data_IF_503872242228
#
_entry.id   IF_503872242228
#
_cell.length_a   1.000
_cell.length_b   1.000
_cell.length_c   1.000
_cell.angle_alpha   90.00
_cell.angle_beta   90.00
_cell.angle_gamma   90.00
#
_symmetry.space_group_name_H-M   'P 1'
#
loop_
_entity.id
_entity.type
_entity.pdbx_description
1 polymer ?
#
# COMPACT_ATOMS: atom_id res chain seq x y z
N UNK A 1 -23.00 45.60 -26.19
CA UNK A 1 -23.89 45.12 -26.08
C UNK A 1 -24.87 44.05 -26.85
N UNK A 2 -25.71 45.09 -27.73
CA UNK A 2 -26.12 44.29 -28.80
C UNK A 2 -25.68 43.06 -29.80
N UNK A 3 -24.34 43.11 -29.76
CA UNK A 3 -23.62 42.45 -30.83
C UNK A 3 -23.47 41.55 -30.19
N UNK A 4 -23.10 40.98 -28.95
CA UNK A 4 -22.95 40.07 -28.02
C UNK A 4 -24.78 38.59 -28.03
N UNK A 5 -25.31 40.00 -27.85
CA UNK A 5 -27.07 39.08 -27.97
C UNK A 5 -27.75 38.81 -29.08
N UNK A 6 -27.16 39.04 -30.10
CA UNK A 6 -27.01 38.54 -31.94
C UNK A 6 -26.35 37.62 -31.74
N UNK A 7 -24.96 37.45 -31.28
CA UNK A 7 -24.20 36.11 -31.15
C UNK A 7 -24.55 34.84 -30.63
N UNK A 8 -25.53 35.20 -29.26
CA UNK A 8 -26.34 34.28 -28.15
C UNK A 8 -27.37 34.07 -29.06
N UNK A 9 -28.44 34.52 -29.48
CA UNK A 9 -29.37 34.66 -30.33
C UNK A 9 -28.62 33.41 -30.98
N UNK A 10 -27.89 33.71 -31.96
CA UNK A 10 -27.61 32.87 -33.33
C UNK A 10 -26.77 31.36 -33.00
N UNK A 11 -26.20 31.60 -31.66
CA UNK A 11 -25.64 30.43 -30.77
C UNK A 11 -26.95 29.54 -30.14
N UNK A 12 -27.49 30.41 -29.78
CA UNK A 12 -29.34 29.01 -29.12
C UNK A 12 -30.08 28.75 -30.19
N UNK A 13 -30.31 29.19 -31.75
CA UNK A 13 -30.84 29.06 -32.52
C UNK A 13 -30.15 27.71 -32.99
N UNK A 14 -28.64 27.89 -33.50
CA UNK A 14 -28.20 26.66 -33.96
C UNK A 14 -28.42 25.59 -32.84
N UNK A 15 -27.75 25.81 -31.40
CA UNK A 15 -28.11 24.75 -30.56
C UNK A 15 -29.69 24.18 -30.63
N UNK A 16 -30.53 24.96 -31.18
CA UNK A 16 -32.03 23.86 -30.73
C UNK A 16 -32.01 23.33 -31.85
N UNK A 17 -31.09 24.10 -33.29
CA UNK A 17 -31.55 23.16 -34.38
C UNK A 17 -31.10 22.02 -34.25
N UNK A 18 -29.46 22.14 -34.00
CA UNK A 18 -28.89 20.56 -33.57
C UNK A 18 -29.36 19.97 -33.02
N UNK A 19 -29.97 20.09 -31.28
CA UNK A 19 -30.80 19.38 -30.80
C UNK A 19 -32.30 19.21 -31.50
N UNK A 20 -33.55 19.55 -32.17
CA UNK A 20 -34.13 19.75 -33.10
C UNK A 20 -34.08 18.08 -34.26
N UNK A 21 -32.95 18.63 -34.33
CA UNK A 21 -32.52 17.70 -35.57
C UNK A 21 -31.93 16.33 -35.36
N UNK A 22 -31.21 16.43 -34.12
CA UNK A 22 -30.65 14.91 -33.57
C UNK A 22 -31.79 14.49 -32.70
N UNK A 23 -33.02 15.04 -32.39
CA UNK A 23 -34.52 14.60 -31.91
C UNK A 23 -35.03 13.99 -33.36
N UNK A 24 -34.76 14.66 -34.23
CA UNK A 24 -35.75 13.76 -35.52
C UNK A 24 -34.74 13.22 -36.67
N UNK A 25 -33.92 12.90 -36.49
CA UNK A 25 -32.52 12.12 -37.47
C UNK A 25 -32.90 10.68 -36.96
N UNK A 26 -33.21 9.92 -37.93
CA UNK A 26 -32.73 8.62 -37.26
C UNK A 26 -31.04 8.27 -37.16
N UNK A 27 -30.81 7.65 -36.16
CA UNK A 27 -29.20 7.23 -36.09
C UNK A 27 -29.32 5.80 -36.93
N UNK A 28 -29.18 6.01 -38.15
CA UNK A 28 -28.85 5.27 -39.12
C UNK A 28 -27.66 4.95 -39.37
N UNK A 29 -27.00 4.04 -38.57
CA UNK A 29 -25.80 3.32 -38.26
C UNK A 29 -25.51 2.36 -37.28
N UNK A 30 -25.78 1.21 -37.98
CA UNK A 30 -25.05 -0.11 -36.91
C UNK A 30 -23.80 0.18 -36.45
N UNK A 31 -23.60 0.00 -35.26
CA UNK A 31 -21.94 -0.12 -34.85
C UNK A 31 -21.05 -1.11 -35.70
N UNK A 32 -20.42 -0.55 -36.42
CA UNK A 32 -19.57 -1.82 -37.17
C UNK A 32 -18.60 -2.10 -36.50
N UNK A 33 -18.54 -3.58 -35.83
CA UNK A 33 -17.77 -4.07 -35.14
C UNK A 33 -16.70 -4.18 -36.20
N UNK A 34 -15.47 -4.02 -35.81
CA UNK A 34 -14.36 -4.21 -36.28
C UNK A 34 -13.96 -5.83 -36.24
N UNK A 35 -13.93 -6.62 -37.73
CA UNK A 35 -13.14 -7.58 -37.88
C UNK A 35 -12.08 -7.12 -39.50
N UNK A 36 -10.98 -7.55 -39.34
CA UNK A 36 -10.17 -7.44 -40.35
C UNK A 36 -10.46 -8.68 -41.55
N UNK A 37 -10.63 -7.92 -42.38
CA UNK A 37 -9.63 -8.98 -43.56
C UNK A 37 -9.43 -8.32 -45.06
N UNK A 38 -8.01 -7.91 -45.63
CA UNK A 38 -7.93 -7.84 -46.97
C UNK A 38 -8.35 -8.90 -48.06
N UNK A 39 -9.09 -8.06 -48.88
CA UNK A 39 -8.49 -9.13 -50.33
C UNK A 39 -9.46 -7.90 -51.53
N UNK A 40 -8.27 -7.53 -52.42
CA UNK A 40 -7.78 -7.30 -53.83
C UNK A 40 -9.39 -6.27 -54.14
N UNK A 41 -9.20 -5.08 -55.04
CA UNK A 41 -9.45 -4.52 -55.68
C UNK A 41 -10.45 -5.20 -56.85
N UNK A 42 -11.38 -4.60 -57.59
CA UNK A 42 -11.22 -3.64 -58.85
C UNK A 42 -11.75 -2.41 -58.63
N UNK A 43 -10.99 -1.55 -59.80
CA UNK A 43 -11.31 0.17 -59.84
C UNK A 43 -12.57 0.39 -60.04
N UNK A 44 -12.89 1.66 -59.90
CA UNK A 44 -13.82 2.41 -60.74
C UNK A 44 -15.54 2.23 -60.67
N UNK A 45 -16.12 2.49 -59.93
CA UNK A 45 -17.41 3.21 -60.40
C UNK A 45 -18.10 4.02 -58.89
N UNK A 46 -17.95 4.04 -57.93
CA UNK A 46 -18.09 4.63 -56.61
C UNK A 46 -18.12 5.81 -56.09
N UNK A 47 -17.11 6.48 -56.87
CA UNK A 47 -17.22 7.55 -56.35
C UNK A 47 -18.41 8.76 -56.89
N UNK A 48 -18.79 8.64 -57.52
CA UNK A 48 -19.73 9.57 -57.86
C UNK A 48 -20.83 9.57 -57.71
N UNK A 49 -21.01 8.20 -57.54
CA UNK A 49 -22.96 8.00 -56.16
C UNK A 49 -22.75 9.14 -54.59
N UNK A 50 -21.77 9.15 -54.17
CA UNK A 50 -21.85 10.07 -52.85
C UNK A 50 -22.25 11.83 -52.82
N UNK A 51 -22.00 11.81 -54.43
CA UNK A 51 -22.68 13.33 -55.01
C UNK A 51 -23.87 13.80 -54.91
N UNK A 52 -24.82 12.32 -54.98
CA UNK A 52 -25.71 12.87 -56.14
C UNK A 52 -26.98 12.76 -54.85
N UNK A 53 -26.29 12.23 -53.65
CA UNK A 53 -27.29 12.02 -52.83
C UNK A 53 -27.36 13.45 -51.60
N UNK A 54 -26.55 14.46 -51.79
CA UNK A 54 -26.98 15.77 -50.88
C UNK A 54 -27.30 17.14 -51.87
N UNK A 55 -27.82 16.73 -53.06
CA UNK A 55 -28.28 17.85 -53.81
C UNK A 55 -29.38 17.89 -54.72
N UNK A 56 -30.19 17.25 -53.46
CA UNK A 56 -32.24 17.27 -53.40
C UNK A 56 -32.57 17.04 -51.51
N UNK A 57 -32.32 17.85 -51.46
CA UNK A 57 -32.48 18.61 -49.50
C UNK A 57 -33.48 19.53 -50.46
N UNK A 58 -34.66 19.90 -50.45
CA UNK A 58 -34.81 20.97 -51.24
C UNK A 58 -34.88 21.88 -49.86
N UNK A 59 -34.81 22.99 -50.09
CA UNK A 59 -34.24 24.26 -49.15
C UNK A 59 -35.28 23.98 -48.33
N UNK A 60 -35.62 23.91 -47.36
CA UNK A 60 -36.82 24.04 -46.65
C UNK A 60 -36.99 25.60 -46.04
N UNK A 61 -38.10 25.80 -46.63
CA UNK A 61 -38.52 27.13 -46.12
C UNK A 61 -37.79 27.71 -44.73
N UNK A 62 -37.36 28.84 -44.61
CA UNK A 62 -36.81 29.43 -43.25
C UNK A 62 -38.46 29.23 -41.73
N UNK A 63 -39.46 29.86 -42.72
CA UNK A 63 -40.31 29.47 -41.73
C UNK A 63 -40.43 28.08 -41.07
N UNK A 64 -40.52 27.21 -41.85
CA UNK A 64 -40.72 25.51 -41.67
C UNK A 64 -39.58 24.87 -40.69
N UNK A 65 -38.19 25.55 -40.31
CA UNK A 65 -37.06 25.71 -39.67
C UNK A 65 -37.52 25.96 -38.19
N UNK A 66 -37.78 27.07 -38.17
CA UNK A 66 -38.37 27.58 -36.80
C UNK A 66 -39.57 27.02 -36.05
N UNK A 67 -40.59 26.43 -37.24
CA UNK A 67 -41.84 25.80 -36.75
C UNK A 67 -41.24 24.42 -36.20
N UNK A 68 -40.23 23.44 -36.80
CA UNK A 68 -39.78 22.35 -36.26
C UNK A 68 -38.66 22.63 -35.19
N UNK A 69 -38.21 23.59 -34.82
CA UNK A 69 -37.93 24.15 -33.13
C UNK A 69 -38.81 24.38 -32.24
N UNK A 70 -40.39 24.74 -32.64
CA UNK A 70 -41.27 25.26 -31.90
C UNK A 70 -41.86 24.10 -31.23
N UNK A 71 -42.11 23.15 -31.97
CA UNK A 71 -43.30 22.00 -32.14
C UNK A 71 -42.57 20.86 -31.00
N UNK A 72 -41.65 20.25 -31.14
CA UNK A 72 -41.36 19.54 -30.12
C UNK A 72 -41.77 19.66 -28.07
N UNK A 73 -41.23 20.96 -27.85
CA UNK A 73 -41.82 21.21 -26.19
C UNK A 73 -43.38 21.41 -26.56
N UNK A 74 -43.89 21.26 -27.89
CA UNK A 74 -45.69 21.54 -27.13
C UNK A 74 -46.01 20.10 -27.38
N UNK A 75 -45.06 18.96 -28.16
CA UNK A 75 -45.87 17.28 -28.30
C UNK A 75 -45.38 16.73 -27.14
N UNK A 76 -44.30 17.44 -26.34
CA UNK A 76 -44.06 16.49 -24.89
C UNK A 76 -45.40 16.02 -23.86
N UNK A 77 -45.60 15.02 -23.74
CA UNK A 77 -46.49 14.75 -23.37
C UNK A 77 -46.42 14.72 -21.94
N UNK A 78 -45.24 14.75 -21.63
CA UNK A 78 -44.42 15.43 -19.83
C UNK A 78 -44.91 16.39 -19.66
N UNK A 79 -45.08 17.69 -20.27
CA UNK A 79 -45.21 18.95 -20.18
C UNK A 79 -46.90 19.15 -19.80
N UNK A 80 -46.49 20.13 -18.45
CA UNK A 80 -48.18 20.48 -18.28
C UNK A 80 -49.33 21.05 -19.34
N UNK A 81 -50.38 21.11 -19.63
CA UNK A 81 -51.28 21.82 -20.93
C UNK A 81 -51.23 22.94 -20.35
N UNK A 82 -50.56 24.25 -21.71
CA UNK A 82 -50.89 25.51 -21.53
C UNK A 82 -52.32 25.82 -21.47
N UNK A 83 -52.51 26.92 -20.63
CA UNK A 83 -53.80 27.83 -20.58
C UNK A 83 -54.16 28.58 -21.75
N UNK A 84 -55.16 27.96 -22.19
CA UNK A 84 -56.41 27.94 -23.29
C UNK A 84 -55.88 29.94 -24.02
N UNK A 85 -55.76 31.14 -22.96
CA UNK A 85 -55.76 32.02 -23.92
C UNK A 85 -54.08 32.17 -24.74
N UNK A 86 -53.12 31.56 -23.72
CA UNK A 86 -51.57 31.37 -24.34
C UNK A 86 -51.60 30.67 -25.41
N UNK A 87 -52.51 29.74 -26.05
CA UNK A 87 -52.29 28.71 -26.89
C UNK A 87 -53.14 29.77 -28.36
N UNK A 88 -54.23 30.66 -27.95
CA UNK A 88 -54.62 31.54 -28.67
C UNK A 88 -53.70 32.78 -29.10
N UNK A 89 -52.66 33.10 -28.34
CA UNK A 89 -52.01 33.93 -28.83
C UNK A 89 -50.85 33.13 -29.87
N UNK A 90 -50.43 32.06 -29.23
CA UNK A 90 -49.73 31.36 -30.06
C UNK A 90 -50.03 30.82 -31.30
N UNK A 91 -51.15 30.83 -31.62
CA UNK A 91 -51.99 30.47 -32.87
C UNK A 91 -52.19 31.74 -33.84
N UNK A 92 -52.43 32.41 -33.14
CA UNK A 92 -52.25 33.98 -33.71
C UNK A 92 -51.16 34.84 -34.42
N UNK A 93 -50.08 33.89 -33.93
CA UNK A 93 -48.87 34.58 -34.68
C UNK A 93 -47.63 33.82 -35.48
N UNK A 94 -47.30 33.71 -36.35
CA UNK A 94 -46.29 33.13 -37.17
C UNK A 94 -45.50 32.74 -36.32
N UNK A 95 -44.97 31.42 -36.13
CA UNK A 95 -45.09 30.45 -37.68
C UNK A 95 -46.34 29.52 -37.03
N UNK A 96 -46.91 29.38 -36.35
CA UNK A 96 -47.90 28.44 -35.94
C UNK A 96 -49.20 29.16 -36.95
N UNK A 97 -49.44 30.21 -37.45
CA UNK A 97 -50.87 30.53 -38.28
C UNK A 97 -50.55 30.20 -39.44
N UNK A 98 -49.09 29.87 -40.03
CA UNK A 98 -49.11 29.66 -41.15
C UNK A 98 -48.75 27.93 -41.37
N UNK A 99 -49.59 27.22 -40.11
CA UNK A 99 -49.29 25.88 -40.18
C UNK A 99 -50.04 24.94 -41.55
N UNK A 100 -51.57 25.45 -41.56
CA UNK A 100 -51.97 25.22 -42.49
C UNK A 100 -51.98 25.13 -43.81
N UNK A 101 -51.41 26.32 -44.67
CA UNK A 101 -49.97 26.75 -45.62
C UNK A 101 -49.28 25.65 -46.06
N UNK A 102 -48.35 25.63 -45.08
CA UNK A 102 -47.08 24.56 -44.55
C UNK A 102 -47.46 23.33 -44.23
N UNK A 103 -48.51 22.77 -43.90
CA UNK A 103 -48.70 21.44 -44.03
C UNK A 103 -48.59 20.08 -44.90
N UNK A 104 -48.82 21.04 -46.15
CA UNK A 104 -48.90 19.50 -47.24
C UNK A 104 -47.47 19.89 -47.57
N UNK A 105 -47.18 20.81 -47.01
CA UNK A 105 -45.10 20.62 -47.52
C UNK A 105 -44.12 19.68 -45.98
N UNK A 106 -45.04 19.84 -45.05
CA UNK A 106 -44.37 18.85 -43.88
C UNK A 106 -45.35 17.51 -44.34
N UNK A 107 -46.36 17.29 -44.50
CA UNK A 107 -47.15 15.87 -43.91
C UNK A 107 -46.63 14.83 -45.75
N UNK A 108 -45.47 14.93 -46.20
CA UNK A 108 -44.51 14.00 -46.78
C UNK A 108 -43.40 13.78 -46.22
N UNK A 109 -42.35 14.77 -45.63
CA UNK A 109 -41.39 14.67 -44.80
C UNK A 109 -41.88 14.04 -43.26
N UNK A 110 -43.09 14.70 -42.51
CA UNK A 110 -43.02 13.90 -41.58
C UNK A 110 -43.87 12.32 -41.62
N UNK A 111 -44.71 12.13 -42.91
CA UNK A 111 -44.95 10.62 -43.06
C UNK A 111 -43.22 9.69 -43.27
N UNK A 112 -42.74 10.64 -44.00
CA UNK A 112 -41.49 9.62 -44.86
C UNK A 112 -40.96 9.23 -43.20
N UNK A 113 -40.69 10.23 -42.56
CA UNK A 113 -39.79 10.01 -40.95
C UNK A 113 -40.46 8.93 -40.67
N UNK A 114 -41.77 9.14 -39.96
CA UNK A 114 -42.64 7.89 -39.25
C UNK A 114 -42.96 6.88 -40.06
N UNK A 115 -42.18 6.54 -41.00
CA UNK A 115 -42.32 5.15 -41.60
C UNK A 115 -41.12 4.51 -41.75
N UNK A 116 -40.40 5.90 -41.84
CA UNK A 116 -38.63 4.99 -41.43
C UNK A 116 -38.66 4.58 -40.34
N UNK A 117 -39.17 5.53 -39.42
CA UNK A 117 -39.13 5.14 -37.64
C UNK A 117 -39.64 3.55 -37.57
N UNK A 118 -41.14 3.59 -37.70
CA UNK A 118 -42.23 2.57 -37.72
C UNK A 118 -41.27 1.34 -38.52
N UNK A 119 -40.51 1.57 -39.47
CA UNK A 119 -39.73 0.37 -39.88
C UNK A 119 -38.40 -0.06 -39.42
N UNK A 120 -37.79 0.79 -38.49
CA UNK A 120 -36.48 0.38 -37.54
C UNK A 120 -37.11 0.33 -36.19
N UNK A 121 -38.33 0.57 -35.67
CA UNK A 121 -38.79 -0.35 -34.70
C UNK A 121 -38.98 -1.62 -34.96
N UNK A 122 -39.98 -1.88 -36.07
CA UNK A 122 -40.52 -3.06 -36.83
C UNK A 122 -39.40 -4.10 -36.76
N UNK A 123 -38.16 -3.74 -37.33
CA UNK A 123 -36.97 -4.12 -37.56
C UNK A 123 -36.24 -4.45 -36.30
N UNK A 124 -36.09 -3.75 -35.33
CA UNK A 124 -35.62 -4.35 -33.62
C UNK A 124 -36.67 -5.09 -33.10
N UNK A 125 -38.04 -4.81 -33.13
CA UNK A 125 -38.91 -6.28 -32.70
C UNK A 125 -38.65 -7.50 -33.08
N UNK A 126 -38.65 -7.49 -34.44
CA UNK A 126 -38.72 -8.49 -35.52
C UNK A 126 -37.47 -8.86 -36.01
N UNK A 127 -36.31 -9.01 -35.95
CA UNK A 127 -34.80 -9.11 -36.06
C UNK A 127 -34.54 -10.13 -37.22
N UNK A 128 -35.34 -11.15 -37.22
CA UNK A 128 -35.43 -12.34 -38.03
C UNK A 128 -36.55 -12.15 -39.33
N UNK A 129 -37.18 -11.41 -39.63
CA UNK A 129 -38.30 -11.35 -40.50
C UNK A 129 -37.54 -10.25 -41.70
N UNK A 130 -37.86 -11.13 -42.71
CA UNK A 130 -37.18 -10.12 -44.23
C UNK A 130 -37.93 -9.16 -44.71
N UNK A 131 -36.78 -7.70 -44.92
CA UNK A 131 -37.40 -6.46 -44.78
C UNK A 131 -38.75 -6.26 -45.57
N UNK A 132 -38.88 -7.06 -46.76
CA UNK A 132 -39.98 -6.59 -48.01
C UNK A 132 -41.55 -6.86 -46.78
N UNK A 133 -41.28 -7.74 -45.63
CA UNK A 133 -42.86 -8.09 -44.89
C UNK A 133 -42.73 -7.39 -43.34
N UNK A 134 -41.93 -6.32 -43.19
CA UNK A 134 -41.97 -5.08 -41.99
C UNK A 134 -42.66 -4.43 -42.16
N UNK A 135 -43.14 -4.14 -43.25
CA UNK A 135 -44.76 -3.19 -43.20
C UNK A 135 -45.77 -3.45 -42.22
N UNK A 136 -45.80 -5.02 -42.48
CA UNK A 136 -47.33 -5.69 -41.97
C UNK A 136 -46.96 -5.77 -40.37
N UNK A 137 -46.04 -5.61 -39.85
CA UNK A 137 -46.11 -5.39 -38.52
C UNK A 137 -45.85 -4.29 -37.96
N UNK A 138 -46.12 -3.27 -38.52
CA UNK A 138 -46.43 -1.64 -38.10
C UNK A 138 -47.57 -1.67 -37.34
N UNK A 139 -48.15 -2.17 -37.86
CA UNK A 139 -50.08 -1.70 -36.93
C UNK A 139 -49.81 -2.83 -35.51
N UNK A 140 -48.94 -4.03 -35.34
CA UNK A 140 -48.62 -4.54 -34.28
C UNK A 140 -47.73 -3.52 -33.40
N UNK A 141 -46.83 -2.85 -33.92
CA UNK A 141 -45.59 -2.64 -32.93
C UNK A 141 -46.08 -1.65 -31.59
N UNK A 142 -47.46 -0.55 -31.50
CA UNK A 142 -48.06 -0.35 -30.51
C UNK A 142 -48.36 -1.51 -29.14
N UNK A 143 -49.05 -2.74 -29.52
CA UNK A 143 -49.34 -3.55 -28.56
C UNK A 143 -48.31 -4.52 -28.28
N UNK A 144 -47.02 -4.72 -29.28
CA UNK A 144 -45.85 -5.13 -28.63
C UNK A 144 -44.99 -4.26 -27.70
N UNK A 145 -45.10 -3.31 -27.78
CA UNK A 145 -43.94 -2.06 -27.44
C UNK A 145 -44.49 -2.23 -25.39
N UNK A 146 -46.05 -2.04 -25.60
CA UNK A 146 -46.59 -1.49 -24.44
C UNK A 146 -46.02 -3.25 -23.50
N UNK A 147 -46.34 -4.30 -24.35
CA UNK A 147 -46.25 -5.67 -23.42
C UNK A 147 -44.92 -5.59 -23.35
N UNK A 148 -43.82 -5.15 -23.74
CA UNK A 148 -41.87 -4.68 -23.45
C UNK A 148 -42.15 -4.13 -22.32
N UNK A 149 -42.50 -2.87 -22.29
CA UNK A 149 -42.42 -2.44 -21.27
C UNK A 149 -43.40 -2.59 -19.87
N UNK A 150 -43.99 -3.13 -20.49
CA UNK A 150 -44.49 -3.70 -18.69
C UNK A 150 -43.68 -5.02 -18.34
N UNK A 151 -43.36 -5.88 -19.16
CA UNK A 151 -42.31 -6.95 -18.66
C UNK A 151 -41.20 -6.11 -18.21
N UNK A 152 -40.84 -5.46 -19.08
CA UNK A 152 -39.50 -4.82 -18.19
C UNK A 152 -39.69 -4.03 -16.58
N UNK A 153 -40.76 -3.21 -16.45
CA UNK A 153 -41.02 -3.20 -15.14
C UNK A 153 -41.26 -3.68 -14.24
N UNK A 154 -41.86 -4.96 -14.68
CA UNK A 154 -42.13 -6.26 -14.06
C UNK A 154 -40.53 -6.88 -13.33
N UNK A 155 -40.29 -7.01 -14.59
CA UNK A 155 -38.81 -7.82 -14.39
C UNK A 155 -37.69 -6.61 -13.59
N UNK A 156 -37.76 -5.60 -13.75
CA UNK A 156 -36.92 -4.45 -12.86
C UNK A 156 -37.81 -4.41 -11.14
N UNK A 157 -38.85 -4.71 -11.20
CA UNK A 157 -39.31 -5.23 -9.61
C UNK A 157 -38.63 -6.44 -8.96
N UNK A 158 -38.97 -7.67 -9.92
CA UNK A 158 -38.67 -8.73 -9.57
C UNK A 158 -37.07 -9.05 -9.55
N UNK A 159 -36.33 -8.09 -9.83
CA UNK A 159 -35.30 -8.32 -9.90
C UNK A 159 -34.73 -7.67 -8.64
N UNK A 160 -35.40 -6.21 -7.96
CA UNK A 160 -35.47 -5.32 -6.71
C UNK A 160 -35.28 -6.22 -5.91
N UNK A 161 -36.85 -7.10 -6.13
CA UNK A 161 -36.99 -7.38 -4.61
C UNK A 161 -36.33 -8.78 -4.54
N UNK A 162 -35.48 -9.83 -5.79
CA UNK A 162 -34.48 -10.54 -5.73
C UNK A 162 -33.44 -10.40 -4.56
N UNK A 163 -32.61 -8.41 -4.88
CA UNK A 163 -31.88 -8.62 -4.24
C UNK A 163 -32.59 -7.77 -2.88
N UNK A 164 -33.21 -7.11 -2.77
CA UNK A 164 -33.79 -7.53 -1.22
C UNK A 164 -33.76 -8.24 -0.31
N UNK A 165 -34.10 -9.42 -1.11
CA UNK A 165 -34.61 -11.19 -0.53
C UNK A 165 -32.68 -11.66 -0.25
N UNK A 166 -32.25 -11.61 -0.82
CA UNK A 166 -30.56 -12.24 -1.24
C UNK A 166 -30.19 -11.13 0.41
N UNK A 167 -29.67 -9.95 0.03
CA UNK A 167 -29.48 -8.91 0.99
C UNK A 167 -29.86 -9.60 2.55
N UNK A 168 -31.00 -9.78 2.75
CA UNK A 168 -31.60 -9.75 3.97
C UNK A 168 -31.48 -11.51 4.40
N UNK A 169 -31.14 -12.24 3.41
CA UNK A 169 -30.64 -13.85 3.35
C UNK A 169 -29.11 -13.52 4.18
N UNK A 170 -28.30 -13.07 3.47
CA UNK A 170 -26.54 -12.74 3.71
C UNK A 170 -26.62 -11.71 4.64
N UNK A 171 -27.58 -11.03 5.14
CA UNK A 171 -27.54 -10.58 6.61
C UNK A 171 -27.52 -11.25 7.87
N UNK A 172 -28.90 -12.21 7.68
CA UNK A 172 -29.11 -12.94 8.59
C UNK A 172 -27.95 -14.04 9.08
N UNK A 173 -27.43 -14.99 7.65
CA UNK A 173 -26.33 -15.77 7.75
C UNK A 173 -25.21 -15.28 8.67
N UNK A 174 -24.77 -13.73 8.24
CA UNK A 174 -23.66 -12.92 8.97
C UNK A 174 -23.74 -12.88 10.34
N UNK A 175 -25.01 -12.76 11.07
CA UNK A 175 -25.73 -12.75 11.95
C UNK A 175 -25.56 -13.79 12.62
N UNK A 176 -25.90 -14.78 12.12
CA UNK A 176 -25.64 -16.79 13.28
C UNK A 176 -24.19 -16.92 13.03
N UNK A 177 -23.37 -16.55 11.73
CA UNK A 177 -22.07 -16.70 12.01
C UNK A 177 -21.66 -15.82 13.31
N UNK A 178 -21.67 -14.54 13.63
CA UNK A 178 -21.02 -13.93 14.29
C UNK A 178 -21.33 -14.03 15.91
N UNK A 179 -22.49 -14.90 16.20
CA UNK A 179 -23.08 -15.28 16.93
C UNK A 179 -22.59 -16.90 17.34
N UNK A 180 -22.21 -17.50 16.20
CA UNK A 180 -21.90 -19.00 16.85
C UNK A 180 -19.97 -18.36 17.04
N UNK A 181 -19.26 -18.09 16.34
CA UNK A 181 -18.05 -17.32 16.61
C UNK A 181 -18.25 -16.51 18.42
N UNK A 182 -19.06 -15.93 18.50
CA UNK A 182 -18.93 -15.45 19.95
C UNK A 182 -18.80 -16.67 21.26
N UNK A 183 -20.33 -17.43 20.70
CA UNK A 183 -20.15 -18.56 21.74
C UNK A 183 -19.11 -19.63 21.64
N UNK A 184 -18.03 -19.92 20.56
CA UNK A 184 -16.84 -20.15 20.78
C UNK A 184 -16.03 -19.88 21.27
N UNK A 185 -15.90 -18.29 21.59
CA UNK A 185 -14.98 -17.61 21.90
C UNK A 185 -15.32 -17.85 23.39
N UNK A 186 -16.49 -17.77 23.60
CA UNK A 186 -17.24 -18.07 25.20
C UNK A 186 -16.50 -18.84 25.60
N UNK A 187 -17.08 -20.02 25.09
CA UNK A 187 -16.64 -20.96 25.47
C UNK A 187 -15.08 -21.35 25.90
N UNK A 188 -13.94 -21.02 24.85
CA UNK A 188 -13.05 -21.16 24.90
C UNK A 188 -12.49 -20.36 25.86
N UNK A 189 -13.13 -19.05 26.20
CA UNK A 189 -12.37 -18.10 27.32
C UNK A 189 -13.26 -19.33 28.99
N UNK A 190 -14.02 -20.03 28.84
CA UNK A 190 -14.74 -20.14 29.79
C UNK A 190 -13.53 -22.03 30.16
N UNK A 191 -13.34 -22.10 29.00
CA UNK A 191 -12.15 -23.34 29.76
C UNK A 191 -10.80 -23.22 29.66
N UNK A 192 -10.36 -22.22 28.80
CA UNK A 192 -8.75 -21.93 28.89
C UNK A 192 -8.32 -20.46 29.76
N UNK A 193 -9.64 -19.61 29.93
CA UNK A 193 -9.24 -18.51 30.43
C UNK A 193 -8.66 -18.65 32.12
N UNK A 194 -9.78 -19.60 32.96
CA UNK A 194 -8.92 -20.20 33.86
C UNK A 194 -7.47 -20.74 34.25
N UNK A 195 -7.44 -21.73 33.32
CA UNK A 195 -5.86 -21.90 32.95
C UNK A 195 -5.25 -21.15 32.91
N UNK A 196 -5.18 -20.48 31.56
CA UNK A 196 -4.27 -19.07 31.43
C UNK A 196 -4.50 -18.02 32.52
N UNK A 197 -5.19 -17.25 33.53
CA UNK A 197 -4.83 -16.76 34.63
C UNK A 197 -4.00 -17.57 35.78
N UNK A 198 -4.55 -19.17 35.95
CA UNK A 198 -3.35 -19.59 37.25
C UNK A 198 -2.44 -19.78 36.61
N UNK A 199 -1.92 -20.06 35.22
CA UNK A 199 -0.54 -20.11 34.66
C UNK A 199 0.25 -18.66 35.12
N UNK A 200 -0.17 -17.50 34.69
CA UNK A 200 0.01 -16.22 34.71
C UNK A 200 0.63 -16.05 36.28
N UNK A 201 -0.72 -16.14 37.30
CA UNK A 201 -0.46 -16.08 39.03
C UNK A 201 0.98 -17.06 38.88
N UNK A 202 0.84 -18.41 38.61
CA UNK A 202 1.85 -18.91 39.03
C UNK A 202 2.96 -18.41 38.54
N UNK A 203 3.48 -17.96 37.53
CA UNK A 203 4.71 -17.49 36.94
C UNK A 203 4.94 -16.01 37.60
N UNK A 204 4.13 -15.36 38.08
CA UNK A 204 3.96 -14.39 38.36
C UNK A 204 4.91 -14.72 40.68
N UNK A 205 4.14 -15.70 40.75
CA UNK A 205 4.62 -16.30 42.39
C UNK A 205 6.07 -17.00 41.88
N UNK A 206 6.37 -17.66 41.16
CA UNK A 206 7.68 -18.54 40.54
C UNK A 206 8.73 -17.28 40.66
N UNK A 207 8.34 -15.82 39.90
CA UNK A 207 9.17 -14.86 39.21
C UNK A 207 8.98 -13.59 40.73
N UNK A 208 8.41 -14.01 41.99
CA UNK A 208 8.50 -13.19 42.86
C UNK A 208 9.31 -13.78 44.11
N UNK A 209 9.48 -15.18 44.08
CA UNK A 209 10.07 -16.19 44.84
C UNK A 209 11.69 -16.28 44.17
N UNK A 210 11.49 -16.28 42.84
CA UNK A 210 13.05 -15.60 42.32
C UNK A 210 14.04 -14.33 42.52
N UNK A 211 13.29 -13.59 42.83
CA UNK A 211 13.41 -12.29 43.00
C UNK A 211 13.58 -12.14 44.59
N UNK A 212 12.67 -12.89 45.68
CA UNK A 212 13.55 -13.03 47.03
C UNK A 212 14.74 -13.98 47.14
N UNK A 213 14.60 -15.36 46.61
CA UNK A 213 16.17 -15.94 46.73
C UNK A 213 17.36 -15.10 46.42
N UNK A 214 17.67 -14.12 45.19
CA UNK A 214 18.20 -13.36 44.60
C UNK A 214 18.97 -12.10 45.70
N UNK A 215 18.01 -11.39 46.22
CA UNK A 215 17.85 -10.59 47.59
C UNK A 215 18.76 -11.63 48.64
N UNK A 216 18.02 -12.32 48.63
CA UNK A 216 18.51 -13.61 50.17
C UNK A 216 20.46 -13.55 49.49
N UNK A 217 20.27 -14.47 48.67
CA UNK A 217 21.24 -14.69 48.46
C UNK A 217 22.60 -13.22 48.09
N UNK A 218 22.17 -12.67 47.95
CA UNK A 218 23.30 -11.13 47.51
C UNK A 218 23.02 -10.52 49.15
N UNK A 219 22.51 -10.61 49.67
CA UNK A 219 22.34 -10.64 51.63
C UNK A 219 23.73 -11.58 52.15
N UNK A 220 23.28 -12.73 52.30
CA UNK A 220 24.66 -13.71 52.51
C UNK A 220 25.52 -13.31 52.32
N UNK A 221 25.65 -13.24 50.60
CA UNK A 221 27.03 -13.05 50.02
C UNK A 221 28.23 -11.46 50.57
N UNK A 222 26.83 -10.81 51.17
CA UNK A 222 27.05 -9.68 51.79
C UNK A 222 28.06 -9.93 53.40
N UNK A 223 27.10 -11.00 54.02
CA UNK A 223 26.85 -11.25 55.19
C UNK A 223 28.57 -12.20 54.93
N UNK A 224 28.60 -12.96 54.05
CA UNK A 224 30.19 -13.66 54.39
C UNK A 224 31.28 -12.92 53.89
N UNK A 225 30.99 -12.08 52.84
CA UNK A 225 32.21 -11.02 52.76
C UNK A 225 32.62 -9.88 54.23
N UNK A 226 31.66 -9.75 54.69
CA UNK A 226 32.21 -9.12 55.80
C UNK A 226 32.86 -9.96 56.99
N UNK A 227 32.32 -11.28 56.72
CA UNK A 227 32.87 -12.33 58.04
C UNK A 227 34.28 -12.38 57.51
N UNK A 228 34.70 -12.42 56.61
CA UNK A 228 35.51 -13.23 55.49
C UNK A 228 36.79 -12.07 55.26
N UNK A 229 36.33 -10.59 55.12
CA UNK A 229 36.89 -9.69 55.32
C UNK A 229 36.58 -8.58 56.53
N UNK A 230 37.03 -8.88 57.86
CA UNK A 230 37.42 -7.87 58.86
C UNK A 230 37.96 -6.76 58.03
N UNK A 231 37.54 -5.82 59.31
CA UNK A 231 38.33 -4.21 59.14
C UNK A 231 39.70 -4.54 59.22
N UNK A 232 39.80 -5.35 60.05
CA UNK A 232 41.51 -5.81 60.70
C UNK A 232 42.03 -7.08 59.82
N UNK A 233 42.03 -7.46 58.72
CA UNK A 233 42.36 -8.24 57.97
C UNK A 233 42.15 -7.86 56.82
N UNK A 234 41.40 -6.83 56.59
CA UNK A 234 41.63 -5.59 55.70
C UNK A 234 42.76 -4.90 55.65
N UNK A 235 43.31 -4.02 57.16
CA UNK A 235 44.34 -3.60 57.24
C UNK A 235 45.39 -3.93 57.65
N UNK A 236 45.33 -4.97 58.03
CA UNK A 236 46.82 -6.46 58.02
C UNK A 236 47.06 -6.33 56.19
N UNK A 237 45.84 -6.95 55.50
CA UNK A 237 46.76 -6.85 53.80
C UNK A 237 46.88 -5.87 53.29
N UNK A 238 46.71 -4.59 53.65
CA UNK A 238 46.86 -3.55 53.36
C UNK A 238 48.27 -2.84 53.57
N UNK A 239 48.62 -3.07 55.29
CA UNK A 239 50.17 -3.62 55.94
C UNK A 239 50.99 -3.83 55.39
N UNK A 240 50.87 -5.08 55.08
CA UNK A 240 51.63 -5.99 54.28
C UNK A 240 51.19 -6.31 52.93
N UNK A 241 50.46 -5.44 52.02
CA UNK A 241 50.94 -4.87 50.63
C UNK A 241 51.93 -3.66 50.66
N UNK A 242 51.81 -2.52 51.76
CA UNK A 242 53.24 -2.01 52.19
C UNK A 242 54.64 -2.29 52.15
N UNK A 243 54.60 -3.30 53.47
CA UNK A 243 56.15 -4.24 53.21
C UNK A 243 56.39 -5.26 52.42
N UNK A 244 55.44 -5.49 51.71
CA UNK A 244 56.27 -6.20 50.01
C UNK A 244 56.30 -4.96 49.17
N UNK A 245 56.37 -3.58 49.12
CA UNK A 245 56.53 -2.62 48.39
C UNK A 245 57.51 -2.47 48.80
N UNK A 246 57.74 -2.12 49.80
CA UNK A 246 58.91 -1.42 51.38
C UNK A 246 60.53 -2.69 50.88
N UNK A 247 60.01 -4.42 50.88
CA UNK A 247 60.61 -4.77 51.03
C UNK A 247 61.36 -5.22 49.76
N UNK A 248 60.74 -4.86 48.48
CA UNK A 248 60.83 -5.29 47.09
C UNK A 248 61.87 -3.80 46.81
N UNK A 249 61.09 -2.90 47.61
CA UNK A 249 62.39 -1.37 47.05
C UNK A 249 63.70 -1.73 47.76
N UNK A 250 63.88 -2.62 49.00
CA UNK A 250 64.94 -2.67 49.86
C UNK A 250 65.86 -3.96 48.92
N UNK A 251 64.95 -5.18 48.30
CA UNK A 251 65.45 -6.22 47.64
C UNK A 251 66.06 -5.49 45.86
N UNK A 252 65.45 -4.58 45.48
CA UNK A 252 65.86 -3.86 44.14
C UNK A 252 67.16 -2.83 44.16
N UNK A 253 66.71 -2.12 45.50
CA UNK A 253 68.03 -0.97 45.96
C UNK A 253 69.55 -2.13 46.33
N UNK A 254 69.28 -3.22 47.16
CA UNK A 254 70.63 -4.41 47.31
C UNK A 254 71.32 -4.70 46.19
N UNK A 255 70.30 -5.37 45.18
CA UNK A 255 70.92 -5.55 43.99
C UNK A 255 71.43 -4.70 43.07
N UNK A 256 71.03 -3.55 43.49
CA UNK A 256 72.00 -2.45 42.37
C UNK A 256 73.21 -1.95 43.38
N UNK A 257 73.33 -2.25 44.87
CA UNK A 257 74.45 -1.80 45.87
C UNK A 257 75.53 -3.08 45.32
N UNK A 258 74.67 -4.51 45.31
CA UNK A 258 75.88 -5.71 45.13
C UNK A 258 76.72 -5.90 43.66
N UNK A 259 75.46 -5.03 42.75
CA UNK A 259 75.90 -5.38 41.28
C UNK A 259 77.20 -3.71 41.21
N UNK A 260 76.64 -2.98 41.58
CA UNK A 260 77.77 -1.74 42.10
C UNK A 260 79.12 -2.04 42.50
N UNK A 261 78.87 -3.00 43.49
CA UNK A 261 80.12 -3.38 44.24
C UNK A 261 80.90 -4.30 43.64
N UNK A 262 79.91 -5.07 42.74
CA UNK A 262 80.76 -6.03 41.72
C UNK A 262 81.37 -5.23 40.29
N UNK A 263 80.94 -4.19 39.91
CA UNK A 263 81.32 -3.18 39.09
C UNK A 263 82.88 -2.81 39.28
N UNK A 264 82.87 -2.54 40.42
CA UNK A 264 83.86 -2.03 41.63
C UNK A 264 84.93 -2.64 41.26
N UNK A 265 84.81 -4.06 41.93
CA UNK A 265 85.95 -5.02 41.26
C UNK A 265 85.61 -5.62 39.87
N UNK A 266 85.30 -4.84 39.18
CA UNK A 266 85.33 -5.24 37.80
C UNK A 266 84.61 -6.28 37.07
N UNK A 267 83.76 -7.21 38.03
CA UNK A 267 82.32 -7.86 37.21
C UNK A 267 81.46 -7.43 36.72
N UNK A 268 81.24 -7.64 34.62
CA UNK A 268 80.39 -7.00 34.19
C UNK A 268 80.32 -5.49 33.54
N UNK A 269 81.19 -4.57 34.15
CA UNK A 269 81.67 -3.31 33.79
C UNK A 269 82.81 -3.70 32.50
N UNK A 270 82.00 -2.86 31.05
CA UNK A 270 82.73 -2.97 30.21
C UNK A 270 84.08 -2.36 30.47
N UNK A 271 84.98 -3.00 30.43
CA UNK A 271 86.73 -2.14 30.95
C UNK A 271 87.22 -2.87 32.01
N UNK A 272 86.64 -3.58 33.16
CA UNK A 272 87.25 -3.68 34.06
C UNK A 272 87.68 -5.34 34.04
N UNK A 273 87.66 -5.98 33.25
CA UNK A 273 88.07 -7.36 33.26
C UNK A 273 89.75 -7.45 33.27
N UNK A 274 90.68 -6.90 34.09
CA UNK A 274 91.63 -6.80 34.16
C UNK A 274 92.00 -6.83 35.48
N UNK A 275 91.43 -6.56 36.28
CA UNK A 275 91.12 -6.67 37.85
C UNK A 275 90.16 -8.07 37.80
N UNK A 276 89.29 -8.27 37.51
CA UNK A 276 88.56 -9.48 37.57
C UNK A 276 89.53 -10.51 37.50
N UNK A 277 90.22 -10.45 36.48
CA UNK A 277 91.09 -11.75 35.62
C UNK A 277 92.20 -11.90 36.96
N UNK A 278 93.04 -10.60 37.73
CA UNK A 278 93.78 -10.61 38.99
C UNK A 278 93.14 -10.90 40.16
N UNK A 279 91.47 -10.81 40.06
CA UNK A 279 91.23 -11.21 41.90
C UNK A 279 90.87 -12.80 41.81
N UNK A 280 90.70 -13.03 40.61
CA UNK A 280 90.67 -14.64 40.06
C UNK A 280 91.82 -15.14 40.14
N UNK A 281 92.76 -14.46 39.84
CA UNK A 281 94.09 -15.70 40.15
C UNK A 281 94.43 -15.76 41.36
N UNK A 282 94.27 -14.20 42.27
CA UNK A 282 94.81 -14.04 43.51
C UNK A 282 94.00 -14.77 44.46
N UNK A 283 92.72 -15.37 44.33
CA UNK A 283 91.88 -16.16 44.56
C UNK A 283 92.32 -17.67 44.46
N UNK A 284 92.90 -17.46 43.10
CA UNK A 284 93.53 -19.28 42.70
C UNK A 284 94.61 -19.43 43.79
N UNK A 285 95.47 -18.40 43.69
CA UNK A 285 97.08 -18.50 44.55
C UNK A 285 96.83 -18.79 46.38
N UNK A 286 95.62 -17.86 46.10
CA UNK A 286 95.49 -18.02 47.98
C UNK A 286 94.78 -19.52 48.60
N UNK A 287 94.02 -20.43 47.22
CA UNK A 287 93.22 -21.46 47.65
C UNK A 287 94.54 -22.49 47.99
N UNK A 288 95.50 -22.30 47.08
CA UNK A 288 96.38 -23.19 46.47
C UNK A 288 97.23 -22.92 47.71
N UNK A 289 97.71 -21.69 48.39
CA UNK A 289 98.67 -21.15 49.74
C UNK A 289 97.93 -21.58 50.96
N UNK A 290 96.51 -22.11 50.89
CA UNK A 290 95.95 -22.00 51.93
C UNK A 290 96.79 -23.75 52.15
N UNK A 291 96.00 -24.43 51.64
CA UNK A 291 96.55 -25.67 51.28
C UNK A 291 97.85 -26.38 51.13
N UNK A 292 98.61 -25.45 50.84
CA UNK A 292 100.70 -26.07 51.39
C UNK A 292 100.66 -25.32 52.91
N UNK A 293 99.66 -24.51 53.64
CA UNK A 293 99.73 -24.12 55.14
C UNK A 293 99.53 -25.23 55.62
N UNK A 294 98.43 -25.88 55.16
CA UNK A 294 97.41 -26.88 55.76
C UNK A 294 98.57 -28.22 55.94
N UNK A 295 99.18 -28.58 54.60
CA UNK A 295 100.31 -29.45 54.30
C UNK A 295 101.66 -29.02 55.19
N UNK A 296 102.03 -28.16 55.60
CA UNK A 296 103.25 -27.44 56.06
C UNK A 296 102.75 -27.61 57.75
N UNK A 297 101.07 -27.31 58.13
CA UNK A 297 100.84 -27.55 59.28
C UNK A 297 100.90 -28.80 59.74
N UNK A 298 100.50 -30.03 58.74
CA UNK A 298 100.53 -31.53 59.05
C UNK A 298 102.12 -32.37 58.83
N UNK A 299 102.92 -31.31 58.19
CA UNK A 299 104.37 -31.52 58.64
C UNK A 299 105.26 -31.03 59.86
N UNK A 300 104.79 -30.08 60.19
CA UNK A 300 105.09 -29.74 61.67
C UNK A 300 104.69 -30.23 62.75
N UNK A 301 103.76 -31.19 62.53
CA UNK A 301 102.45 -32.01 63.46
C UNK A 301 103.56 -33.16 63.73
N UNK A 302 104.13 -33.70 62.16
CA UNK A 302 104.56 -34.86 62.01
C UNK A 302 106.13 -34.51 62.53
N UNK A 303 106.73 -33.52 62.48
CA UNK A 303 107.89 -33.37 63.11
C UNK A 303 108.20 -33.15 64.83
N UNK A 304 107.06 -32.79 65.13
CA UNK A 304 106.65 -32.75 67.03
C UNK A 304 106.47 -33.86 67.49
N UNK A 305 106.52 -35.02 66.24
CA UNK A 305 106.12 -36.47 67.32
C UNK A 305 107.40 -37.27 66.61
N UNK A 306 108.23 -36.77 66.22
CA UNK A 306 109.43 -37.94 66.17
C UNK A 306 110.60 -37.31 66.78
#
# INVERSE_FOLDING_TARGET
MQELDRRRLIAAKQHLLTRAVSSSTPSSTPPATRASSRLRAPQNHQAAELKSQQQQQPSLPEPLLDLLIALPPLLDANNPPLPQDTLQLLFAHPPLSDLETLLPALAPIVASNLRTWALGLARIAHPSTNPSFLHRHIASLPTTLSSWLSDLATAEIDLSAHRLRSLAALTSLLHAASNALSLLVRALEVKHGVVARSLELRATEVALHARRYDADASIAAASVRRAVYTPESIAALKNYGVHLRDARMRGDERIRNLTAELGEYGVGVEGGESKEKKMKEMARVYRDMMRQMDDVGNDLDRLNKG
#
